data_IF_842027467211
#
_entry.id   IF_842027467211
#
_cell.length_a   1.000
_cell.length_b   1.000
_cell.length_c   1.000
_cell.angle_alpha   90.00
_cell.angle_beta   90.00
_cell.angle_gamma   90.00
#
_symmetry.space_group_name_H-M   'P 1'
#
loop_
_entity.id
_entity.type
_entity.pdbx_description
1 polymer ?
#
# COMPACT_ATOMS: atom_id res chain seq x y z
N UNK A 1 18.98 15.24 -11.56
CA UNK A 1 19.63 14.39 -12.35
C UNK A 1 19.02 14.46 -13.86
N UNK A 2 18.03 14.82 -14.00
CA UNK A 2 16.64 14.79 -15.37
C UNK A 2 17.50 16.25 -16.31
N UNK A 3 17.60 17.45 -15.71
CA UNK A 3 17.97 18.45 -16.29
C UNK A 3 19.62 18.13 -16.77
N UNK A 4 20.65 17.99 -16.19
CA UNK A 4 21.84 17.38 -17.09
C UNK A 4 22.20 16.72 -18.02
N UNK A 5 21.49 15.85 -17.60
CA UNK A 5 20.64 14.66 -19.13
C UNK A 5 20.48 15.35 -20.17
N UNK A 6 19.74 15.94 -20.19
CA UNK A 6 18.66 16.96 -20.96
C UNK A 6 20.21 17.77 -21.35
N UNK A 7 20.98 18.50 -20.56
CA UNK A 7 22.03 19.19 -21.22
C UNK A 7 22.74 18.76 -22.30
N UNK A 8 23.19 17.74 -22.01
CA UNK A 8 24.18 16.60 -22.49
C UNK A 8 23.58 16.19 -23.58
N UNK A 9 22.17 15.66 -23.83
CA UNK A 9 21.44 15.53 -24.97
C UNK A 9 21.59 16.57 -26.07
N UNK A 10 21.03 17.81 -25.39
CA UNK A 10 20.74 19.10 -26.37
C UNK A 10 22.50 19.08 -27.13
N UNK A 11 23.31 19.02 -26.13
CA UNK A 11 25.06 19.85 -26.46
C UNK A 11 25.22 18.38 -27.85
N UNK A 12 24.39 17.43 -27.50
CA UNK A 12 25.25 16.04 -28.62
C UNK A 12 23.66 16.29 -29.77
N UNK A 13 22.99 17.12 -29.64
CA UNK A 13 22.04 16.94 -30.95
C UNK A 13 22.31 18.34 -31.80
N UNK A 14 22.94 19.46 -31.11
CA UNK A 14 23.58 20.77 -31.00
C UNK A 14 24.80 20.12 -32.12
N UNK A 15 25.86 19.29 -31.20
CA UNK A 15 26.71 19.03 -32.45
C UNK A 15 26.91 17.59 -33.57
N UNK A 16 25.32 17.28 -33.57
CA UNK A 16 25.19 16.31 -34.33
C UNK A 16 23.93 17.52 -35.98
N UNK A 17 24.03 18.89 -35.80
CA UNK A 17 23.19 19.77 -36.64
C UNK A 17 21.81 19.40 -36.67
N UNK A 18 21.14 18.31 -35.21
CA UNK A 18 19.50 17.92 -35.38
C UNK A 18 18.76 18.99 -35.09
N UNK A 19 19.69 20.22 -34.36
CA UNK A 19 18.77 21.22 -33.20
C UNK A 19 20.32 22.41 -33.46
N UNK A 20 19.37 23.87 -33.47
CA UNK A 20 20.14 24.87 -33.35
C UNK A 20 20.72 25.33 -32.01
N UNK A 21 21.62 25.99 -32.07
CA UNK A 21 21.98 26.32 -30.71
C UNK A 21 20.62 27.46 -29.48
N UNK A 22 20.20 28.30 -30.49
CA UNK A 22 19.68 29.32 -30.09
C UNK A 22 18.19 28.30 -29.59
N UNK A 23 17.58 27.30 -30.40
CA UNK A 23 16.42 26.42 -29.51
C UNK A 23 17.15 25.48 -28.69
N UNK A 24 18.21 24.71 -28.63
CA UNK A 24 18.76 24.14 -27.57
C UNK A 24 18.44 24.81 -26.26
N UNK A 25 18.90 26.19 -26.21
CA UNK A 25 18.66 27.30 -24.92
C UNK A 25 17.32 27.33 -24.66
N UNK A 26 16.66 27.67 -25.69
CA UNK A 26 15.36 28.06 -25.18
C UNK A 26 14.38 27.04 -24.95
N UNK A 27 15.05 25.79 -25.19
CA UNK A 27 14.48 24.03 -24.30
C UNK A 27 14.69 23.90 -23.46
N UNK A 28 16.11 24.29 -23.09
CA UNK A 28 16.70 24.50 -21.50
C UNK A 28 16.10 24.92 -20.89
N UNK A 29 15.66 26.50 -20.96
CA UNK A 29 15.54 27.37 -20.36
C UNK A 29 13.88 27.27 -20.09
N UNK A 30 12.91 26.60 -20.96
CA UNK A 30 11.54 26.24 -20.74
C UNK A 30 11.80 24.92 -20.30
N UNK A 31 12.39 24.25 -19.54
CA UNK A 31 12.65 23.38 -18.66
C UNK A 31 12.75 23.91 -16.98
N UNK A 32 13.67 24.87 -17.17
CA UNK A 32 14.31 25.58 -16.12
C UNK A 32 13.15 26.14 -15.63
N UNK A 33 12.11 26.72 -16.34
CA UNK A 33 11.02 27.44 -15.98
C UNK A 33 9.85 26.85 -15.05
N UNK A 34 9.86 25.75 -15.78
CA UNK A 34 8.99 24.39 -15.34
C UNK A 34 9.20 23.75 -14.17
N UNK A 35 10.69 23.64 -14.47
CA UNK A 35 11.66 22.71 -12.95
C UNK A 35 10.72 23.63 -11.88
N UNK A 36 10.27 23.37 -10.88
CA UNK A 36 9.92 23.88 -9.56
C UNK A 36 11.48 23.92 -8.46
N UNK A 37 11.77 25.01 -8.71
CA UNK A 37 13.07 25.11 -8.24
C UNK A 37 12.37 25.18 -6.60
N UNK A 38 13.25 23.90 -6.10
CA UNK A 38 12.50 24.12 -4.25
C UNK A 38 13.23 25.74 -3.45
N UNK A 39 12.44 26.33 -3.50
CA UNK A 39 12.97 27.61 -2.57
C UNK A 39 12.54 27.83 -1.63
N UNK A 40 13.25 27.96 -0.55
CA UNK A 40 13.01 27.96 1.10
C UNK A 40 11.70 29.24 1.22
N UNK A 41 11.53 30.01 0.88
CA UNK A 41 10.98 30.80 0.62
C UNK A 41 9.38 30.27 0.39
N UNK A 42 9.07 29.38 -0.81
CA UNK A 42 7.92 28.66 -1.18
C UNK A 42 7.66 27.53 0.43
N UNK A 43 8.92 27.15 0.71
CA UNK A 43 8.39 26.17 2.23
C UNK A 43 8.04 27.02 3.37
N UNK A 44 8.56 28.43 3.56
CA UNK A 44 8.03 28.91 4.45
C UNK A 44 6.93 29.92 4.48
N UNK A 45 6.18 29.98 2.84
CA UNK A 45 5.35 30.50 2.61
C UNK A 45 3.96 29.31 3.01
N UNK A 46 4.34 27.50 2.45
CA UNK A 46 3.53 26.78 3.14
C UNK A 46 3.22 26.74 4.21
N UNK A 47 4.40 26.92 5.20
CA UNK A 47 4.45 26.94 6.41
C UNK A 47 3.71 27.96 7.27
N UNK A 48 3.76 29.41 6.99
CA UNK A 48 2.84 30.02 7.42
C UNK A 48 1.35 30.25 7.15
N UNK A 49 1.58 29.68 5.87
CA UNK A 49 -0.38 29.18 5.46
C UNK A 49 -1.02 28.27 6.57
N UNK A 50 -0.23 27.11 6.71
CA UNK A 50 -0.46 26.11 7.78
C UNK A 50 -0.79 26.62 9.17
N UNK A 51 0.26 27.45 9.51
CA UNK A 51 0.02 27.79 10.72
C UNK A 51 -0.88 29.26 11.21
N UNK A 52 -1.07 29.57 10.02
CA UNK A 52 -1.97 30.87 9.97
C UNK A 52 -3.30 30.00 9.89
N UNK A 53 -3.73 28.96 9.05
CA UNK A 53 -5.16 28.10 9.55
C UNK A 53 -4.84 27.36 10.64
N UNK A 54 -4.06 26.86 11.39
CA UNK A 54 -4.26 26.84 12.25
C UNK A 54 -4.19 27.13 13.59
N UNK A 55 -4.12 28.54 13.57
CA UNK A 55 -4.44 29.89 14.35
C UNK A 55 -5.71 30.29 14.02
N UNK A 56 -6.16 30.58 13.01
CA UNK A 56 -7.34 30.66 12.82
C UNK A 56 -8.58 29.42 13.26
N UNK A 57 -8.51 27.96 13.14
CA UNK A 57 -8.96 27.16 13.57
C UNK A 57 -8.89 26.91 15.43
N UNK A 58 -7.49 27.39 16.07
CA UNK A 58 -7.32 27.43 17.27
C UNK A 58 -8.47 28.86 18.29
N UNK A 59 -8.34 30.09 17.41
CA UNK A 59 -9.78 30.95 17.56
C UNK A 59 -10.66 30.45 17.56
N UNK A 60 -10.76 29.82 16.32
CA UNK A 60 -12.68 29.02 16.38
C UNK A 60 -12.83 28.07 17.52
N UNK A 61 -11.74 27.74 17.92
CA UNK A 61 -12.22 26.03 18.82
C UNK A 61 -12.25 26.74 19.87
N UNK A 62 -11.42 27.93 20.53
CA UNK A 62 -11.22 28.64 21.67
C UNK A 62 -12.67 29.53 21.84
N UNK A 63 -13.31 29.91 21.32
CA UNK A 63 -14.47 30.52 21.02
C UNK A 63 -16.26 29.57 20.63
N UNK A 64 -15.62 28.11 20.52
CA UNK A 64 -16.65 27.39 19.94
C UNK A 64 -17.92 27.62 20.79
N UNK A 65 -18.05 27.55 22.52
CA UNK A 65 -19.10 28.08 22.80
C UNK A 65 -19.66 29.00 22.66
N UNK A 66 -19.38 30.02 22.40
CA UNK A 66 -19.76 31.15 22.15
C UNK A 66 -20.45 31.59 20.94
N UNK A 67 -20.22 30.49 19.75
CA UNK A 67 -20.69 30.81 18.75
C UNK A 67 -22.14 30.25 18.51
N UNK A 68 -23.05 30.95 17.82
CA UNK A 68 -24.09 30.06 17.60
C UNK A 68 -24.76 28.73 17.05
N UNK A 69 -25.75 27.69 17.27
CA UNK A 69 -25.69 26.57 16.60
C UNK A 69 -25.86 27.02 15.04
N UNK A 70 -26.58 28.12 14.95
CA UNK A 70 -27.16 28.53 13.77
C UNK A 70 -26.11 28.85 12.76
N UNK A 71 -25.18 29.88 12.96
CA UNK A 71 -24.16 30.37 12.79
C UNK A 71 -23.29 29.52 12.26
N UNK A 72 -22.69 28.10 12.97
CA UNK A 72 -21.79 27.13 12.74
C UNK A 72 -22.58 26.20 11.55
N UNK A 73 -24.18 26.29 11.37
CA UNK A 73 -24.78 25.35 10.36
C UNK A 73 -24.50 25.94 9.16
N UNK A 74 -24.64 27.51 9.23
CA UNK A 74 -24.76 28.64 8.00
C UNK A 74 -23.61 28.42 8.02
N UNK A 75 -22.32 28.69 8.38
CA UNK A 75 -20.86 28.38 7.94
C UNK A 75 -20.70 27.32 7.04
N UNK A 76 -20.84 26.12 7.53
CA UNK A 76 -20.94 25.02 7.40
C UNK A 76 -21.85 24.78 5.42
N UNK A 77 -22.75 25.27 5.42
CA UNK A 77 -23.70 25.42 4.52
C UNK A 77 -23.14 26.41 3.86
N UNK A 78 -22.65 27.39 3.25
CA UNK A 78 -22.28 28.17 3.10
C UNK A 78 -20.19 28.08 2.38
N UNK A 79 -20.04 27.04 3.11
CA UNK A 79 -18.50 26.69 2.70
C UNK A 79 -19.05 25.48 1.57
N UNK A 80 -19.81 24.50 1.75
CA UNK A 80 -20.29 23.15 1.09
C UNK A 80 -20.46 24.34 -0.51
N UNK A 81 -21.61 25.14 -0.49
CA UNK A 81 -22.42 25.69 -1.56
C UNK A 81 -20.83 26.91 -2.06
N UNK A 82 -20.25 27.50 -1.59
CA UNK A 82 -19.40 28.36 -2.22
C UNK A 82 -18.57 27.51 -2.46
N UNK A 83 -17.59 26.47 -2.17
CA UNK A 83 -16.77 25.62 -2.41
C UNK A 83 -17.22 25.19 -4.31
N UNK A 84 -18.40 24.16 -3.86
CA UNK A 84 -18.71 23.66 -5.12
C UNK A 84 -19.14 25.04 -6.32
N UNK A 85 -19.94 26.26 -6.10
CA UNK A 85 -20.10 26.93 -6.66
C UNK A 85 -18.76 27.77 -7.66
N UNK A 86 -17.92 27.82 -6.59
CA UNK A 86 -16.72 28.81 -6.94
C UNK A 86 -15.69 27.43 -7.60
N UNK A 87 -16.00 25.75 -7.44
CA UNK A 87 -15.57 25.22 -8.35
C UNK A 87 -15.89 25.47 -9.82
N UNK A 88 -17.56 25.09 -9.87
CA UNK A 88 -17.97 25.13 -11.45
C UNK A 88 -17.68 26.62 -11.94
N UNK A 89 -17.64 27.69 -11.61
CA UNK A 89 -17.31 29.14 -12.14
C UNK A 89 -15.59 29.01 -12.34
N UNK A 90 -14.97 28.65 -11.48
CA UNK A 90 -13.08 28.55 -12.03
C UNK A 90 -13.51 26.86 -13.06
N UNK A 91 -13.99 25.86 -12.99
CA UNK A 91 -14.11 25.28 -14.48
C UNK A 91 -14.53 26.06 -15.37
N UNK A 92 -15.50 26.44 -15.41
CA UNK A 92 -16.13 27.18 -16.46
C UNK A 92 -15.17 28.94 -17.35
N UNK A 93 -14.18 29.48 -16.31
CA UNK A 93 -12.87 30.28 -16.73
C UNK A 93 -11.72 29.35 -17.43
N UNK A 94 -11.87 28.05 -17.36
CA UNK A 94 -11.06 27.69 -17.50
C UNK A 94 -9.55 26.98 -16.56
N UNK A 95 -10.17 27.51 -15.58
CA UNK A 95 -9.12 27.58 -14.19
C UNK A 95 -9.35 26.01 -13.49
N UNK A 96 -9.44 24.87 -14.59
CA UNK A 96 -9.50 23.50 -14.46
C UNK A 96 -9.39 23.37 -13.17
N UNK A 97 -7.11 23.29 -12.44
CA UNK A 97 -7.10 22.81 -11.85
C UNK A 97 -7.37 23.01 -10.10
N UNK A 98 -7.67 24.10 -10.32
CA UNK A 98 -8.25 25.45 -9.05
C UNK A 98 -9.56 24.66 -8.85
N UNK A 99 -10.44 24.70 -9.62
CA UNK A 99 -11.79 24.00 -9.76
C UNK A 99 -11.86 22.98 -9.39
N UNK A 100 -11.53 22.11 -9.84
CA UNK A 100 -11.20 21.00 -9.60
C UNK A 100 -11.09 20.59 -7.95
N UNK A 101 -10.38 21.18 -7.53
CA UNK A 101 -9.69 21.59 -5.79
C UNK A 101 -11.06 21.87 -5.39
N UNK A 102 -11.67 23.22 -5.20
CA UNK A 102 -12.86 23.64 -5.03
C UNK A 102 -13.94 22.03 -4.64
N UNK A 103 -14.29 21.71 -6.03
CA UNK A 103 -15.15 20.57 -5.78
C UNK A 103 -14.93 19.53 -4.80
N UNK A 104 -13.52 19.07 -4.42
CA UNK A 104 -12.98 18.43 -3.24
C UNK A 104 -13.16 19.10 -2.31
N UNK A 105 -12.53 20.47 -1.73
CA UNK A 105 -12.92 20.78 -1.05
C UNK A 105 -14.26 20.98 -0.64
N UNK A 106 -15.67 21.22 -1.21
CA UNK A 106 -16.87 21.23 -1.18
C UNK A 106 -17.20 19.90 -0.77
N UNK A 107 -16.99 18.94 -0.88
CA UNK A 107 -17.45 17.39 -0.63
C UNK A 107 -16.84 17.51 0.73
N UNK A 108 -15.81 17.64 1.31
CA UNK A 108 -14.78 17.17 2.16
C UNK A 108 -15.84 18.32 3.30
N UNK A 109 -16.18 19.45 2.87
CA UNK A 109 -16.52 20.77 3.44
C UNK A 109 -18.28 19.39 4.18
N UNK A 110 -18.85 18.56 3.21
CA UNK A 110 -20.25 17.99 3.54
C UNK A 110 -20.12 17.00 4.48
N UNK A 111 -18.80 16.61 4.05
CA UNK A 111 -18.33 15.24 5.61
C UNK A 111 -17.96 15.95 6.77
N UNK A 112 -17.38 16.64 6.83
CA UNK A 112 -16.86 17.46 8.08
C UNK A 112 -18.46 18.46 8.35
N UNK A 113 -19.02 18.75 7.91
CA UNK A 113 -20.24 19.16 7.99
C UNK A 113 -21.37 17.91 8.73
N UNK A 114 -21.42 17.16 7.95
CA UNK A 114 -22.49 16.29 8.62
C UNK A 114 -22.26 15.72 9.73
N UNK A 115 -20.96 15.42 10.13
CA UNK A 115 -19.97 15.19 11.74
C UNK A 115 -20.41 16.34 12.92
N UNK A 116 -20.18 17.39 12.31
CA UNK A 116 -20.48 18.57 13.03
C UNK A 116 -21.61 18.29 13.72
N UNK A 117 -22.81 18.66 12.76
CA UNK A 117 -24.13 18.56 12.91
C UNK A 117 -24.31 17.67 14.20
N UNK A 118 -23.86 16.36 13.83
CA UNK A 118 -24.00 15.18 14.20
C UNK A 118 -23.66 15.55 15.72
N UNK A 119 -22.75 15.67 16.34
CA UNK A 119 -22.27 16.54 17.27
C UNK A 119 -22.89 17.61 18.10
N UNK A 120 -23.38 18.72 17.19
CA UNK A 120 -23.93 19.79 18.19
C UNK A 120 -25.78 19.22 18.15
N UNK A 121 -26.25 18.63 17.52
CA UNK A 121 -27.06 18.16 18.05
C UNK A 121 -27.67 16.76 18.30
N UNK A 122 -26.17 16.14 19.18
CA UNK A 122 -26.27 14.78 19.69
C UNK A 122 -27.34 13.46 19.36
N UNK A 123 -26.80 13.69 17.79
CA UNK A 123 -27.92 12.82 16.65
C UNK A 123 -27.43 11.32 17.40
N UNK A 124 -27.99 10.20 17.53
CA UNK A 124 -27.27 9.23 17.57
C UNK A 124 -27.51 8.51 16.56
N UNK A 125 -26.78 8.65 15.25
CA UNK A 125 -26.72 7.55 14.49
C UNK A 125 -25.11 6.57 13.95
N UNK A 126 -26.19 5.46 12.99
CA UNK A 126 -24.50 4.92 12.78
C UNK A 126 -23.90 5.51 12.06
N UNK A 127 -22.33 5.32 12.30
CA UNK A 127 -21.22 5.93 11.17
C UNK A 127 -21.17 5.20 9.96
N UNK A 128 -21.69 4.38 10.19
CA UNK A 128 -21.03 4.03 7.97
C UNK A 128 -22.97 4.72 7.19
N UNK A 129 -23.77 4.90 8.09
CA UNK A 129 -24.81 5.47 7.23
C UNK A 129 -24.44 7.07 7.11
N UNK A 130 -23.55 7.55 7.94
CA UNK A 130 -23.26 8.85 7.62
C UNK A 130 -21.66 8.94 6.47
N UNK A 131 -20.97 7.61 6.18
CA UNK A 131 -20.01 7.55 5.52
C UNK A 131 -21.32 7.26 3.87
N UNK A 132 -22.36 6.20 3.85
CA UNK A 132 -22.76 6.32 2.78
C UNK A 132 -23.55 7.94 2.05
N UNK A 133 -24.28 8.45 3.22
CA UNK A 133 -24.72 9.60 2.99
C UNK A 133 -23.56 10.77 2.08
N UNK A 134 -22.33 10.59 2.79
CA UNK A 134 -21.50 11.41 2.17
C UNK A 134 -20.44 10.80 0.83
N UNK A 135 -20.40 9.64 0.69
CA UNK A 135 -20.12 8.97 -0.78
C UNK A 135 -21.11 8.96 -1.62
N UNK A 136 -22.01 9.24 -1.48
CA UNK A 136 -23.50 9.51 -2.47
C UNK A 136 -23.55 11.19 -2.73
N UNK A 137 -23.41 11.57 -2.10
CA UNK A 137 -22.48 13.48 -2.15
C UNK A 137 -21.57 13.58 -2.97
N UNK A 138 -20.42 12.90 -2.48
CA UNK A 138 -19.30 12.78 -3.19
C UNK A 138 -19.03 12.46 -4.83
N UNK A 139 -20.34 10.99 -4.85
CA UNK A 139 -20.35 10.66 -6.32
C UNK A 139 -21.36 11.41 -7.20
N UNK A 140 -21.94 12.08 -6.67
CA UNK A 140 -23.02 12.68 -7.26
C UNK A 140 -22.36 14.17 -7.60
N UNK A 141 -21.35 14.79 -6.88
CA UNK A 141 -20.33 16.04 -7.94
C UNK A 141 -19.33 15.09 -8.41
N UNK A 142 -18.85 14.37 -8.62
CA UNK A 142 -18.65 13.92 -9.22
C UNK A 142 -18.98 13.41 -10.73
N UNK A 143 -20.43 13.02 -10.56
CA UNK A 143 -21.01 12.80 -11.90
C UNK A 143 -21.41 13.97 -12.74
N UNK A 144 -22.06 14.96 -11.68
CA UNK A 144 -21.90 16.43 -12.57
C UNK A 144 -20.89 17.08 -13.45
N UNK A 145 -19.76 17.01 -12.53
CA UNK A 145 -18.33 17.81 -12.85
C UNK A 145 -17.23 17.33 -13.75
N UNK A 146 -17.74 15.81 -13.86
CA UNK A 146 -17.16 15.01 -14.93
C UNK A 146 -15.52 15.04 -14.41
N UNK A 147 -15.08 15.30 -13.21
CA UNK A 147 -13.59 15.49 -12.63
C UNK A 147 -13.23 14.64 -12.04
N UNK A 148 -11.99 14.01 -12.71
CA UNK A 148 -11.35 12.98 -12.24
C UNK A 148 -10.58 13.00 -11.07
N UNK A 149 -10.22 14.54 -10.63
CA UNK A 149 -9.70 14.86 -9.14
C UNK A 149 -10.82 14.01 -7.83
N UNK A 150 -12.27 14.75 -8.65
CA UNK A 150 -12.85 14.40 -7.91
C UNK A 150 -13.37 12.78 -7.49
N UNK A 151 -12.98 12.10 -8.46
CA UNK A 151 -12.94 10.78 -8.76
C UNK A 151 -12.01 10.00 -7.52
N UNK A 152 -11.00 10.53 -7.80
CA UNK A 152 -9.65 10.52 -6.91
C UNK A 152 -10.41 10.58 -5.33
N UNK A 153 -10.81 11.43 -4.80
CA UNK A 153 -11.49 11.66 -3.41
C UNK A 153 -12.85 10.65 -3.03
N UNK A 154 -13.63 10.36 -4.35
CA UNK A 154 -14.46 9.08 -4.31
C UNK A 154 -13.67 8.05 -3.80
N UNK A 155 -12.73 7.02 -4.59
CA UNK A 155 -12.25 6.28 -4.42
C UNK A 155 -11.51 6.30 -3.13
N UNK A 156 -11.28 7.25 -2.64
CA UNK A 156 -10.42 6.84 -1.16
C UNK A 156 -11.42 7.26 -0.40
N UNK A 157 -12.77 8.04 -0.14
CA UNK A 157 -14.01 7.76 0.81
C UNK A 157 -14.75 6.07 0.56
N UNK A 158 -14.41 5.63 -0.67
CA UNK A 158 -14.74 4.24 -0.88
C UNK A 158 -13.69 3.46 -0.16
N UNK A 159 -12.97 3.47 0.29
CA UNK A 159 -11.91 2.93 0.62
C UNK A 159 -11.93 2.61 2.33
N UNK A 160 -12.20 4.94 2.96
CA UNK A 160 -12.79 4.48 4.08
C UNK A 160 -14.13 3.83 4.53
N UNK A 161 -14.87 4.11 3.28
CA UNK A 161 -16.08 3.20 3.61
C UNK A 161 -16.33 2.15 4.23
N UNK A 162 -15.21 0.94 3.04
CA UNK A 162 -14.96 -0.32 3.62
C UNK A 162 -14.95 -0.33 5.18
N UNK A 163 -13.40 0.17 5.25
CA UNK A 163 -12.87 0.54 6.50
C UNK A 163 -13.81 0.36 7.79
N UNK A 164 -14.58 1.21 7.88
CA UNK A 164 -15.14 1.82 8.38
C UNK A 164 -16.89 0.61 8.83
N UNK A 165 -16.84 0.05 7.54
CA UNK A 165 -17.62 -1.06 7.03
C UNK A 165 -17.05 -2.33 8.37
N UNK A 166 -16.44 -2.56 7.97
CA UNK A 166 -15.23 -3.59 8.54
C UNK A 166 -15.72 -3.53 10.25
N UNK A 167 -14.72 -2.42 10.35
CA UNK A 167 -15.08 -2.13 12.01
C UNK A 167 -16.48 -2.17 12.72
N UNK A 168 -17.25 -1.52 11.84
CA UNK A 168 -18.25 -1.63 12.45
C UNK A 168 -19.38 -3.14 12.99
N UNK A 169 -19.20 -4.08 11.77
CA UNK A 169 -19.33 -5.38 12.02
C UNK A 169 -18.40 -6.13 12.69
N UNK A 170 -16.74 -5.26 13.35
CA UNK A 170 -15.94 -6.21 13.62
C UNK A 170 -15.14 -7.19 12.95
N UNK A 171 -15.14 -7.00 12.33
CA UNK A 171 -14.50 -7.69 11.10
C UNK A 171 -15.07 -9.39 10.73
N UNK A 172 -16.13 -9.42 11.00
CA UNK A 172 -17.05 -10.50 10.91
C UNK A 172 -17.95 -11.01 9.54
N UNK A 173 -17.81 -12.09 9.67
CA UNK A 173 -18.59 -12.88 7.96
C UNK A 173 -20.08 -11.99 8.14
N UNK A 174 -20.48 -10.78 7.56
CA UNK A 174 -21.49 -10.19 7.33
C UNK A 174 -21.83 -9.88 5.93
N UNK A 175 -23.13 -10.15 5.64
CA UNK A 175 -23.35 -9.79 3.94
C UNK A 175 -22.91 -8.69 3.66
N UNK A 176 -23.08 -7.03 4.73
CA UNK A 176 -22.15 -6.01 4.54
C UNK A 176 -20.64 -6.32 4.24
N UNK A 177 -20.14 -6.59 4.71
CA UNK A 177 -18.64 -6.97 5.13
C UNK A 177 -18.07 -7.49 3.57
N UNK A 178 -18.94 -8.86 3.09
CA UNK A 178 -18.88 -9.33 1.96
C UNK A 178 -18.94 -8.85 0.86
N UNK A 179 -20.15 -7.70 0.56
CA UNK A 179 -20.52 -7.26 -0.52
C UNK A 179 -19.73 -5.51 -0.88
N UNK A 180 -20.16 -5.30 0.16
CA UNK A 180 -19.53 -3.71 0.39
C UNK A 180 -17.85 -3.28 -0.38
N UNK A 181 -16.81 -4.05 -0.45
CA UNK A 181 -15.98 -3.79 -1.27
C UNK A 181 -15.85 -4.53 -2.31
N UNK A 182 -16.54 -5.41 -3.26
CA UNK A 182 -16.79 -5.14 -4.54
C UNK A 182 -17.82 -4.22 -5.18
N UNK A 183 -18.69 -4.12 -4.38
CA UNK A 183 -19.78 -3.43 -5.17
C UNK A 183 -18.90 -1.62 -4.98
N UNK A 184 -18.08 -1.34 -4.03
CA UNK A 184 -17.89 0.23 -3.92
C UNK A 184 -16.53 -0.28 -5.03
N UNK A 185 -15.78 -0.81 -4.97
CA UNK A 185 -14.96 -1.02 -6.33
C UNK A 185 -15.70 -1.33 -7.57
N UNK A 186 -16.55 -1.54 -8.05
CA UNK A 186 -17.75 -1.05 -9.35
C UNK A 186 -18.18 -0.03 -9.21
N UNK A 187 -18.13 0.79 -8.25
CA UNK A 187 -18.63 2.44 -7.80
C UNK A 187 -17.30 3.08 -8.79
N UNK A 188 -16.38 2.65 -7.92
CA UNK A 188 -14.68 3.29 -9.01
C UNK A 188 -14.29 3.27 -10.02
N UNK A 189 -14.45 1.89 -11.14
CA UNK A 189 -15.07 1.70 -11.85
C UNK A 189 -15.35 1.85 -12.92
N UNK A 190 -16.67 1.64 -12.69
CA UNK A 190 -17.95 2.51 -13.37
C UNK A 190 -17.83 4.13 -13.95
N UNK A 191 -17.70 5.06 -12.29
CA UNK A 191 -17.57 6.40 -12.66
C UNK A 191 -15.86 6.75 -13.19
N UNK A 192 -14.88 5.63 -13.37
CA UNK A 192 -14.12 6.16 -14.20
C UNK A 192 -13.86 6.02 -15.58
N UNK A 193 -15.32 5.75 -16.29
CA UNK A 193 -15.34 5.89 -17.69
C UNK A 193 -15.90 7.13 -18.07
N UNK A 194 -16.29 7.58 -16.67
CA UNK A 194 -17.24 9.21 -17.08
C UNK A 194 -16.37 9.94 -16.58
N UNK A 195 -15.37 10.33 -15.55
CA UNK A 195 -14.62 11.53 -14.88
C UNK A 195 -13.25 11.15 -15.47
N UNK A 196 -12.45 10.05 -16.68
CA UNK A 196 -11.50 9.91 -17.20
C UNK A 196 -10.23 9.84 -16.99
N UNK A 197 -10.36 9.69 -14.99
CA UNK A 197 -8.81 9.20 -14.68
C UNK A 197 -8.81 7.67 -14.20
N UNK A 198 -8.05 7.37 -15.42
CA UNK A 198 -7.74 5.35 -15.33
C UNK A 198 -6.68 5.04 -14.55
N UNK A 199 -5.87 6.38 -13.80
CA UNK A 199 -5.30 5.91 -12.57
C UNK A 199 -5.71 5.51 -11.61
N UNK A 200 -7.22 6.00 -11.38
CA UNK A 200 -8.17 5.68 -9.87
C UNK A 200 -8.30 4.36 -9.91
N UNK A 201 -8.46 3.52 -10.90
CA UNK A 201 -8.91 1.96 -11.06
C UNK A 201 -8.02 1.33 -10.12
N UNK A 202 -6.65 1.56 -9.80
CA UNK A 202 -6.18 1.07 -9.07
C UNK A 202 -6.34 0.84 -7.83
N UNK A 203 -7.24 2.00 -7.17
CA UNK A 203 -7.70 1.78 -6.30
C UNK A 203 -8.72 0.66 -5.59
N UNK A 204 -9.78 0.28 -6.90
CA UNK A 204 -10.10 -0.92 -7.21
C UNK A 204 -9.57 -1.69 -7.00
N UNK A 205 -8.51 -1.99 -7.89
CA UNK A 205 -7.57 -3.44 -7.66
C UNK A 205 -7.01 -3.60 -6.52
N UNK A 206 -6.80 -2.70 -5.33
CA UNK A 206 -5.84 -2.64 -4.68
C UNK A 206 -7.30 -3.10 -3.30
N UNK A 207 -8.54 -2.24 -3.36
CA UNK A 207 -9.44 -2.67 -2.38
C UNK A 207 -9.90 -4.29 -2.76
N UNK A 208 -10.32 -4.59 -4.02
CA UNK A 208 -10.39 -6.37 -4.25
C UNK A 208 -9.15 -7.05 -3.29
N UNK A 209 -7.93 -6.92 -3.78
CA UNK A 209 -7.09 -7.71 -3.02
C UNK A 209 -7.24 -7.74 -1.78
N UNK A 210 -7.56 -6.57 -0.58
CA UNK A 210 -7.38 -6.23 0.43
C UNK A 210 -8.64 -6.91 0.98
N UNK A 211 -9.63 -7.37 0.35
CA UNK A 211 -11.40 -8.09 0.41
C UNK A 211 -10.75 -9.50 0.21
N UNK A 212 -10.30 -10.12 -1.10
CA UNK A 212 -9.73 -11.24 -0.84
C UNK A 212 -8.72 -11.98 0.45
N UNK A 213 -7.82 -11.11 0.49
CA UNK A 213 -6.79 -11.49 1.49
C UNK A 213 -8.18 -11.35 2.89
N UNK A 214 -8.75 -10.66 3.28
CA UNK A 214 -9.65 -10.50 4.62
C UNK A 214 -10.55 -11.96 4.21
N UNK A 215 -11.38 -12.63 3.11
CA UNK A 215 -11.66 -13.33 3.18
C UNK A 215 -10.61 -15.37 3.37
N UNK A 216 -9.69 -14.74 3.34
CA UNK A 216 -8.78 -16.06 2.96
C UNK A 216 -8.31 -15.56 4.99
N UNK A 217 -8.09 -14.66 5.39
CA UNK A 217 -7.86 -14.40 6.68
C UNK A 217 -9.26 -15.36 7.89
N UNK A 218 -10.45 -14.98 7.55
CA UNK A 218 -11.35 -15.13 7.95
C UNK A 218 -11.87 -17.23 8.12
N UNK A 219 -11.20 -17.69 7.15
CA UNK A 219 -11.34 -18.88 6.53
C UNK A 219 -10.28 -19.65 6.75
N UNK A 220 -9.17 -19.18 6.67
CA UNK A 220 -7.76 -20.11 6.67
C UNK A 220 -7.55 -21.09 5.98
N UNK A 221 -8.12 -21.55 4.93
CA UNK A 221 -8.14 -22.68 4.52
C UNK A 221 -7.05 -22.55 3.06
N UNK A 222 -6.15 -23.19 2.92
CA UNK A 222 -5.26 -23.59 2.49
C UNK A 222 -5.69 -23.73 1.16
N UNK A 223 -6.31 -24.41 0.89
CA UNK A 223 -7.27 -24.34 -0.39
C UNK A 223 -7.93 -23.35 -1.26
N UNK A 224 -8.25 -22.10 -0.37
CA UNK A 224 -8.18 -20.76 -1.27
C UNK A 224 -7.32 -20.05 -0.97
N UNK A 225 -5.72 -20.46 -0.14
CA UNK A 225 -4.39 -19.59 -1.15
C UNK A 225 -3.76 -20.36 -2.26
N UNK A 226 -4.36 -21.96 -2.51
CA UNK A 226 -3.82 -22.52 -3.95
C UNK A 226 -4.91 -21.84 -5.11
N UNK A 227 -5.94 -21.42 -4.45
CA UNK A 227 -7.03 -21.48 -5.56
C UNK A 227 -6.59 -19.45 -5.82
N UNK A 228 -6.13 -18.85 -4.78
CA UNK A 228 -5.43 -17.26 -5.71
C UNK A 228 -4.00 -17.83 -6.03
N UNK A 229 -3.45 -18.52 -6.05
CA UNK A 229 -2.58 -18.93 -7.23
C UNK A 229 -2.53 -19.37 -8.31
N UNK A 230 -3.45 -20.47 -8.19
CA UNK A 230 -3.72 -21.03 -10.07
C UNK A 230 -4.64 -20.20 -10.25
N UNK A 231 -5.66 -19.55 -9.78
CA UNK A 231 -6.78 -18.69 -10.25
C UNK A 231 -6.13 -17.48 -10.81
N UNK A 232 -5.35 -16.59 -9.64
CA UNK A 232 -4.25 -15.69 -10.23
C UNK A 232 -3.29 -15.49 -11.00
N UNK A 233 -2.67 -16.72 -11.20
CA UNK A 233 -1.67 -16.55 -12.14
C UNK A 233 -2.62 -17.23 -13.29
N UNK A 234 -4.04 -17.99 -13.84
CA UNK A 234 -4.37 -18.54 -15.02
C UNK A 234 -4.91 -17.07 -15.13
N UNK A 235 -5.59 -16.28 -14.82
CA UNK A 235 -6.44 -14.95 -15.45
C UNK A 235 -5.43 -13.92 -15.62
N UNK A 236 -4.06 -14.15 -15.21
CA UNK A 236 -3.20 -13.18 -15.69
C UNK A 236 -2.75 -13.93 -17.24
N UNK A 237 -2.04 -15.16 -16.87
CA UNK A 237 -1.47 -15.74 -18.38
C UNK A 237 -2.69 -15.52 -19.26
N UNK A 238 -3.86 -15.92 -18.92
CA UNK A 238 -5.42 -15.70 -20.20
C UNK A 238 -5.60 -14.33 -20.44
N UNK A 239 -4.87 -13.60 -19.41
CA UNK A 239 -4.98 -11.91 -20.65
C UNK A 239 -4.04 -11.58 -20.86
N UNK A 240 -2.72 -12.20 -20.42
CA UNK A 240 -1.16 -11.48 -20.87
C UNK A 240 -1.05 -12.29 -22.40
N UNK A 241 -1.62 -13.41 -22.75
CA UNK A 241 -1.29 -13.91 -23.95
C UNK A 241 -2.21 -13.87 -25.18
N UNK A 242 -3.46 -12.61 -24.95
CA UNK A 242 -4.18 -12.59 -25.82
C UNK A 242 -3.99 -10.84 -26.05
N UNK A 243 -4.53 -9.96 -27.48
CA UNK A 243 -4.64 -9.06 -27.94
C UNK A 243 -5.63 -8.04 -26.93
N UNK A 244 -6.27 -8.67 -25.95
CA UNK A 244 -6.66 -7.91 -25.04
C UNK A 244 -5.93 -7.29 -23.67
N UNK A 245 -4.66 -7.33 -23.81
CA UNK A 245 -3.68 -6.73 -22.78
C UNK A 245 -3.61 -5.45 -22.95
N UNK A 246 -3.41 -4.99 -24.47
CA UNK A 246 -3.64 -3.82 -24.83
C UNK A 246 -4.68 -2.94 -24.11
N UNK A 247 -5.93 -3.54 -24.16
CA UNK A 247 -6.67 -2.98 -22.86
C UNK A 247 -6.54 -2.32 -21.51
N UNK A 248 -6.87 -0.86 -21.17
CA UNK A 248 -6.08 -0.46 -19.64
C UNK A 248 -7.04 -1.61 -18.57
N UNK A 249 -8.29 -2.22 -18.69
CA UNK A 249 -8.67 -2.60 -17.59
C UNK A 249 -8.32 -3.97 -17.81
N UNK A 250 -8.00 -4.76 -19.08
CA UNK A 250 -7.56 -6.09 -19.19
C UNK A 250 -5.92 -6.65 -18.64
N UNK A 251 -5.11 -5.00 -18.57
CA UNK A 251 -3.99 -5.37 -18.14
C UNK A 251 -4.10 -4.58 -16.47
N UNK A 252 -5.14 -3.82 -16.27
CA UNK A 252 -4.88 -3.69 -14.93
C UNK A 252 -5.85 -4.90 -14.44
N UNK A 253 -6.63 -5.66 -14.33
CA UNK A 253 -7.04 -7.29 -14.17
C UNK A 253 -5.90 -8.03 -13.93
N UNK A 254 -5.24 -8.39 -15.59
CA UNK A 254 -3.79 -9.12 -15.34
C UNK A 254 -2.82 -8.85 -14.49
N UNK A 255 -2.92 -7.30 -13.43
CA UNK A 255 -1.94 -6.94 -13.23
C UNK A 255 -2.03 -7.76 -11.27
N UNK A 256 -3.32 -7.39 -10.99
CA UNK A 256 -4.12 -7.64 -10.03
C UNK A 256 -4.31 -9.51 -9.32
N UNK A 257 -4.34 -9.61 -10.72
CA UNK A 257 -5.00 -10.77 -10.71
C UNK A 257 -3.48 -11.87 -10.32
N UNK A 258 -1.98 -11.39 -11.24
CA UNK A 258 -0.56 -11.67 -10.69
C UNK A 258 -0.54 -11.19 -9.24
N UNK A 259 -0.84 -10.05 -9.22
CA UNK A 259 -0.70 -10.01 -7.16
C UNK A 259 -1.48 -10.80 -6.39
N UNK A 260 -2.28 -11.16 -6.92
CA UNK A 260 -3.39 -12.18 -5.88
C UNK A 260 -3.03 -13.43 -5.98
N UNK A 261 -1.95 -14.03 -7.09
CA UNK A 261 -1.15 -14.87 -7.40
C UNK A 261 0.27 -15.11 -6.44
N UNK A 262 0.72 -13.92 -6.33
CA UNK A 262 1.99 -13.78 -5.16
C UNK A 262 1.53 -13.37 -3.84
N UNK A 263 0.47 -13.33 -3.40
CA UNK A 263 0.13 -13.20 -2.01
C UNK A 263 -0.31 -14.25 -2.03
N UNK A 264 -0.97 -15.38 -2.80
CA UNK A 264 -1.44 -16.88 -2.41
C UNK A 264 -0.40 -17.41 -2.37
N UNK A 265 1.18 -17.20 -2.87
CA UNK A 265 2.27 -18.03 -2.61
C UNK A 265 2.54 -18.05 -1.80
N UNK A 266 2.42 -16.40 -1.14
CA UNK A 266 3.17 -16.11 0.21
C UNK A 266 2.38 -17.16 0.97
N UNK A 267 1.09 -17.01 1.06
CA UNK A 267 -0.16 -17.61 2.32
C UNK A 267 0.57 -19.05 2.16
N UNK A 268 0.30 -19.64 0.95
CA UNK A 268 0.86 -21.39 0.97
C UNK A 268 2.24 -21.39 1.35
N UNK A 269 3.42 -21.01 1.71
CA UNK A 269 4.32 -21.12 2.40
C UNK A 269 4.78 -20.71 3.57
N UNK A 270 3.44 -20.11 4.29
CA UNK A 270 3.62 -20.03 5.63
C UNK A 270 2.81 -21.26 5.96
N UNK A 271 2.04 -21.78 5.07
CA UNK A 271 1.21 -23.35 5.69
C UNK A 271 2.27 -24.70 4.98
N UNK A 272 2.97 -24.56 4.35
CA UNK A 272 4.04 -25.47 3.78
C UNK A 272 5.35 -25.31 4.02
N UNK A 273 6.07 -24.66 4.92
CA UNK A 273 7.65 -24.26 5.17
C UNK A 273 8.00 -25.25 5.36
N UNK A 274 8.49 -26.24 5.59
CA UNK A 274 9.50 -27.26 5.90
C UNK A 274 9.66 -27.89 4.76
N UNK A 275 10.58 -29.10 4.60
CA UNK A 275 11.02 -30.42 3.59
C UNK A 275 10.55 -30.71 1.97
N UNK A 276 9.70 -31.55 1.80
CA UNK A 276 9.49 -31.02 0.36
C UNK A 276 8.77 -30.94 -0.16
N UNK A 277 7.38 -30.00 0.37
CA UNK A 277 6.45 -29.21 0.47
C UNK A 277 6.84 -28.04 -0.04
N UNK A 278 7.80 -27.78 0.91
CA UNK A 278 8.72 -26.16 0.66
C UNK A 278 9.20 -26.06 -0.52
N UNK A 279 9.95 -26.57 -0.93
CA UNK A 279 10.60 -26.83 -2.29
C UNK A 279 9.79 -27.13 -3.30
N UNK A 280 8.84 -27.82 -3.60
CA UNK A 280 7.59 -27.79 -4.51
C UNK A 280 7.21 -26.07 -4.80
N UNK A 281 6.74 -25.40 -3.58
CA UNK A 281 5.64 -24.02 -3.33
C UNK A 281 6.90 -23.50 -3.70
N UNK A 282 8.40 -23.33 -3.18
CA UNK A 282 9.31 -22.64 -4.82
C UNK A 282 9.65 -23.03 -5.22
N UNK A 283 9.58 -23.77 -6.07
CA UNK A 283 9.82 -24.64 -7.90
C UNK A 283 8.43 -23.50 -8.35
N UNK A 284 7.32 -24.01 -7.78
CA UNK A 284 6.33 -22.98 -8.40
C UNK A 284 6.09 -21.61 -8.14
N UNK A 285 6.52 -20.87 -6.73
CA UNK A 285 6.92 -19.78 -7.21
C UNK A 285 8.04 -19.00 -8.24
N UNK A 286 9.06 -19.61 -8.21
CA UNK A 286 10.40 -19.15 -9.55
C UNK A 286 9.20 -19.41 -10.67
N UNK A 287 8.84 -21.00 -11.30
CA UNK A 287 8.30 -21.04 -12.39
C UNK A 287 7.16 -19.91 -12.12
N UNK A 288 6.26 -19.60 -12.27
CA UNK A 288 5.10 -18.33 -12.02
C UNK A 288 6.57 -16.97 -12.12
N UNK A 289 6.97 -16.73 -11.71
CA UNK A 289 7.98 -15.34 -11.51
C UNK A 289 8.53 -15.21 -13.05
N UNK A 290 9.56 -16.45 -13.36
CA UNK A 290 9.66 -16.53 -15.01
C UNK A 290 8.82 -16.62 -16.13
N UNK A 291 7.79 -17.44 -15.93
CA UNK A 291 6.89 -17.42 -16.80
C UNK A 291 6.03 -15.76 -17.18
N UNK A 292 5.62 -15.05 -16.11
CA UNK A 292 4.98 -13.67 -16.09
C UNK A 292 6.30 -12.76 -16.66
N UNK A 293 7.71 -12.69 -16.53
CA UNK A 293 8.49 -12.12 -16.76
C UNK A 293 8.53 -11.93 -18.49
N UNK A 294 8.86 -13.37 -18.92
CA UNK A 294 8.87 -14.05 -20.56
C UNK A 294 7.44 -13.69 -21.33
N UNK A 295 6.33 -13.49 -20.32
CA UNK A 295 5.13 -13.57 -21.02
C UNK A 295 5.10 -12.33 -20.92
N UNK A 296 5.20 -10.74 -20.18
CA UNK A 296 4.97 -9.90 -20.31
C UNK A 296 6.10 -8.85 -19.22
N UNK A 297 7.28 -8.90 -19.01
CA UNK A 297 8.25 -8.58 -18.38
C UNK A 297 8.82 -7.37 -19.13
N UNK A 298 9.10 -7.66 -20.44
CA UNK A 298 9.63 -6.77 -21.46
C UNK A 298 8.70 -5.48 -21.57
N UNK A 299 7.66 -5.91 -21.78
CA UNK A 299 6.23 -4.90 -21.89
C UNK A 299 5.85 -3.81 -21.00
N UNK A 300 5.24 -4.25 -19.97
CA UNK A 300 5.02 -4.15 -18.58
C UNK A 300 5.96 -4.07 -17.41
N UNK A 301 6.03 -3.10 -17.26
CA UNK A 301 7.03 -2.60 -15.21
C UNK A 301 6.40 -3.25 -14.80
N UNK A 302 5.50 -3.13 -14.57
CA UNK A 302 4.46 -3.72 -13.32
C UNK A 302 4.40 -5.30 -13.19
N UNK A 303 4.25 -5.57 -14.19
CA UNK A 303 4.76 -6.99 -14.28
C UNK A 303 6.14 -7.45 -14.02
N UNK A 304 6.54 -6.60 -14.38
CA UNK A 304 8.44 -7.32 -14.06
C UNK A 304 8.59 -6.98 -12.68
N UNK A 305 8.34 -5.65 -12.30
CA UNK A 305 8.49 -5.24 -10.94
C UNK A 305 8.37 -6.21 -10.01
N UNK A 306 6.32 -6.85 -9.80
CA UNK A 306 5.75 -7.71 -9.32
C UNK A 306 6.87 -9.55 -9.75
N UNK A 307 7.30 -9.56 -10.46
CA UNK A 307 8.08 -10.77 -10.97
C UNK A 307 9.32 -11.21 -10.34
N UNK A 308 10.25 -9.38 -10.28
CA UNK A 308 11.00 -9.47 -9.20
C UNK A 308 10.76 -9.71 -7.97
N UNK A 309 9.76 -9.11 -7.62
CA UNK A 309 9.01 -9.25 -5.89
C UNK A 309 9.28 -10.88 -5.84
N UNK A 310 8.01 -11.35 -6.33
CA UNK A 310 7.99 -12.60 -6.04
C UNK A 310 9.48 -13.68 -6.04
N UNK A 311 10.24 -13.71 -6.70
CA UNK A 311 11.54 -13.79 -7.14
C UNK A 311 12.33 -13.78 -5.93
N UNK A 312 12.55 -12.55 -5.53
CA UNK A 312 13.29 -11.77 -4.25
C UNK A 312 12.84 -12.53 -2.88
N UNK A 313 11.12 -12.23 -3.10
CA UNK A 313 10.89 -12.82 -2.02
C UNK A 313 10.70 -13.99 -1.46
N UNK A 314 10.41 -14.93 -2.49
CA UNK A 314 10.58 -16.38 -1.98
C UNK A 314 12.33 -16.82 -2.00
N UNK A 315 13.15 -16.04 -2.86
CA UNK A 315 14.64 -15.99 -2.44
C UNK A 315 15.39 -16.13 -0.83
N UNK A 316 14.57 -14.61 -0.36
CA UNK A 316 14.50 -14.23 1.04
C UNK A 316 14.14 -15.29 1.83
N UNK A 317 12.73 -15.52 1.40
CA UNK A 317 12.04 -16.39 2.71
C UNK A 317 12.93 -17.94 2.85
N UNK A 318 13.59 -18.77 1.85
CA UNK A 318 14.28 -19.55 1.64
C UNK A 318 15.46 -19.76 2.37
N UNK A 319 16.36 -18.18 1.67
CA UNK A 319 17.09 -18.38 2.88
C UNK A 319 16.66 -17.78 4.42
N UNK A 320 15.81 -17.20 4.93
CA UNK A 320 15.63 -17.42 6.46
C UNK A 320 15.23 -18.84 6.88
N UNK A 321 14.56 -19.50 6.60
CA UNK A 321 14.16 -20.97 6.77
C UNK A 321 15.12 -21.66 6.59
N UNK A 322 16.54 -21.56 6.35
CA UNK A 322 17.38 -22.14 6.00
C UNK A 322 18.60 -21.87 6.99
N UNK A 323 18.85 -20.47 7.36
CA UNK A 323 19.47 -19.70 8.51
C UNK A 323 18.75 -20.37 10.00
N UNK A 324 16.96 -19.91 10.21
CA UNK A 324 16.66 -20.42 11.36
C UNK A 324 16.91 -22.38 11.28
N UNK A 325 17.11 -22.76 10.42
CA UNK A 325 17.19 -24.60 10.85
C UNK A 325 18.52 -24.77 11.46
N UNK A 326 19.91 -24.41 10.49
CA UNK A 326 21.31 -24.13 11.06
C UNK A 326 21.29 -23.38 12.21
N UNK A 327 20.84 -22.05 12.94
CA UNK A 327 21.05 -21.87 14.20
C UNK A 327 20.46 -22.72 14.91
N UNK A 328 19.19 -23.53 14.70
CA UNK A 328 18.44 -24.57 16.00
C UNK A 328 19.39 -25.73 15.93
N UNK A 329 20.33 -26.05 15.02
CA UNK A 329 21.55 -26.70 14.79
C UNK A 329 22.49 -26.83 15.86
N UNK A 330 23.50 -25.15 15.20
CA UNK A 330 24.31 -24.89 15.66
C UNK A 330 24.39 -25.00 17.30
N UNK A 331 23.46 -24.33 17.62
CA UNK A 331 23.05 -24.31 18.82
C UNK A 331 22.61 -25.37 20.00
N UNK A 332 22.25 -26.35 19.21
CA UNK A 332 22.09 -27.78 19.99
C UNK A 332 23.35 -28.44 20.02
N UNK A 333 24.29 -27.80 18.81
CA UNK A 333 25.44 -28.89 18.96
C UNK A 333 27.11 -27.80 20.19
N UNK A 334 26.63 -26.47 19.88
CA UNK A 334 27.07 -25.63 21.20
C UNK A 334 26.89 -26.24 22.41
N UNK A 335 25.38 -26.52 22.70
CA UNK A 335 25.13 -26.95 24.87
C UNK A 335 25.73 -28.20 24.50
N UNK A 336 25.54 -29.08 23.75
CA UNK A 336 25.91 -30.41 23.69
C UNK A 336 27.91 -30.11 23.70
N UNK A 337 28.20 -29.92 23.11
CA UNK A 337 29.43 -29.42 23.25
C UNK A 337 29.82 -29.05 24.81
N UNK A 338 29.10 -27.74 25.53
CA UNK A 338 29.83 -27.39 26.73
C UNK A 338 28.81 -28.41 27.83
N UNK A 339 28.21 -29.36 27.31
CA UNK A 339 27.87 -30.53 28.56
C UNK A 339 28.48 -31.77 28.39
N UNK A 340 28.94 -31.78 27.08
CA UNK A 340 30.54 -32.76 27.17
C UNK A 340 31.61 -32.40 27.59
N UNK A 341 31.93 -30.76 27.37
CA UNK A 341 33.11 -30.15 28.30
C UNK A 341 33.08 -30.09 29.59
N UNK A 342 31.96 -29.99 30.36
CA UNK A 342 31.40 -30.33 31.99
C UNK A 342 31.74 -31.62 32.16
N UNK A 343 31.56 -32.45 31.95
CA UNK A 343 31.62 -33.83 32.21
C UNK A 343 33.11 -34.20 31.97
N UNK A 344 33.51 -33.78 31.23
CA UNK A 344 35.32 -34.32 30.84
C UNK A 344 35.73 -33.39 31.90
N UNK A 345 35.45 -32.04 32.26
CA UNK A 345 36.08 -31.09 33.23
C UNK A 345 35.91 -32.16 34.76
N UNK A 346 34.80 -32.81 34.76
CA UNK A 346 34.11 -33.19 36.34
C UNK A 346 34.41 -34.78 36.43
N UNK A 347 34.91 -35.66 35.42
CA UNK A 347 35.54 -36.87 35.60
C UNK A 347 36.98 -36.53 35.56
N UNK A 348 37.35 -35.60 34.77
CA UNK A 348 39.13 -35.27 35.36
C UNK A 348 39.19 -34.63 36.57
N UNK A 349 38.66 -33.77 37.51
CA UNK A 349 38.65 -33.20 38.49
C UNK A 349 38.67 -34.98 39.87
N UNK A 350 37.60 -35.70 39.20
CA UNK A 350 37.14 -37.03 40.05
C UNK A 350 38.52 -37.78 40.32
N UNK A 351 39.06 -37.99 38.89
CA UNK A 351 40.41 -38.95 38.48
C UNK A 351 41.25 -38.45 39.38
N UNK A 352 41.20 -37.10 39.34
CA UNK A 352 42.93 -36.24 40.21
C UNK A 352 42.53 -36.68 41.86
N UNK A 353 41.73 -36.52 41.70
CA UNK A 353 40.94 -36.88 43.63
C UNK A 353 41.13 -38.50 43.94
N UNK A 354 40.94 -39.39 43.05
CA UNK A 354 40.90 -40.90 43.30
C UNK A 354 42.47 -40.61 43.34
N UNK A 355 43.46 -40.56 42.24
CA UNK A 355 44.64 -40.73 42.12
C UNK A 355 45.29 -40.18 43.47
N UNK A 356 44.94 -39.06 43.75
CA UNK A 356 45.80 -38.30 45.28
C UNK A 356 45.31 -39.50 46.48
N UNK A 357 43.98 -39.65 46.36
CA UNK A 357 43.62 -40.98 47.94
C UNK A 357 44.21 -42.08 47.60
N UNK A 358 44.84 -42.53 46.31
CA UNK A 358 45.85 -43.61 46.17
C UNK A 358 47.02 -43.59 46.02
N UNK A 359 47.57 -42.21 46.62
CA UNK A 359 48.98 -41.61 46.44
C UNK A 359 48.90 -41.65 47.87
N UNK A 360 48.40 -41.36 48.98
CA UNK A 360 48.38 -41.28 50.31
C UNK A 360 48.07 -42.80 51.12
N UNK A 361 47.24 -43.53 50.48
CA UNK A 361 47.13 -44.95 50.89
C UNK A 361 48.34 -45.33 51.26
N UNK A 362 49.44 -44.80 49.79
CA UNK A 362 50.72 -45.80 49.76
C UNK A 362 52.03 -45.32 50.38
N UNK A 363 51.89 -44.23 50.68
CA UNK A 363 52.86 -43.62 51.55
C UNK A 363 52.72 -43.76 53.12
N UNK A 364 51.27 -44.38 53.71
CA UNK A 364 51.07 -44.46 54.53
C UNK A 364 51.18 -46.01 54.96
N UNK A 365 51.55 -46.72 53.99
CA UNK A 365 51.99 -48.12 53.86
C UNK A 365 53.21 -48.44 54.31
N UNK A 366 53.92 -47.98 53.19
CA UNK A 366 55.97 -47.67 53.59
C UNK A 366 56.26 -47.35 54.64
N UNK A 367 55.50 -46.19 55.34
CA UNK A 367 55.82 -45.63 56.90
C UNK A 367 55.74 -46.65 58.01
N UNK A 368 55.56 -47.74 58.05
CA UNK A 368 54.98 -48.64 59.27
C UNK A 368 55.71 -49.70 58.95
#
# INVERSE_FOLDING_TARGET
>A
MYRARLKRDLDRWVANGLVNERDAQAMLADYDAQASSFSVGSVLLVLSAVLLSASILLVIAANWQAIPRLMKVSVVIALIWGFHCGGAILIALGRKALGQGLLVLGAASFGGGMALVGQLYHLSGDELDLFYVWLTAAVLSCIFFRSGVMLGFVAALCMVTVAVGFDRYNFDWTMQTVLLPPALSCVIILLSFWAGNLRVRHVAGVLLLAWLVWLYAHTTDVRIAIAFVAGGFGVFAALALTKFYEWHLARLLATYALALSAIGLALVNIEYSTGLSLAFVSIVSLVISVAALVMKGRDDGMVRAMAYMIFAGETLYLSFQTIDSLLDTSSFFLISGLLVALLAFGVSRLEKLLSQNRGLKKESADAS
#
